data_IF_663740689820
#
_entry.id   IF_663740689820
#
_cell.length_a   1.000
_cell.length_b   1.000
_cell.length_c   1.000
_cell.angle_alpha   90.00
_cell.angle_beta   90.00
_cell.angle_gamma   90.00
#
_symmetry.space_group_name_H-M   'P 1'
#
loop_
_entity.id
_entity.type
_entity.pdbx_description
1 polymer ?
#
# COMPACT_ATOMS: atom_id res chain seq x y z
N UNK A 1 4.25 19.17 -5.57
CA UNK A 1 3.61 19.40 -3.88
C UNK A 1 4.62 18.89 -2.98
N UNK A 2 4.98 19.68 -2.38
CA UNK A 2 5.99 19.04 -0.95
C UNK A 2 5.77 19.73 0.35
N UNK A 3 4.64 19.80 0.76
CA UNK A 3 4.36 19.65 2.26
C UNK A 3 3.40 19.36 2.15
N UNK A 4 2.89 19.38 3.57
CA UNK A 4 1.63 18.80 4.34
C UNK A 4 0.80 19.66 4.40
N UNK A 5 1.03 21.36 3.98
CA UNK A 5 0.33 23.03 3.97
C UNK A 5 -0.12 22.70 2.97
N UNK A 6 0.36 22.04 1.61
CA UNK A 6 -0.20 21.74 0.08
C UNK A 6 -1.17 20.91 -0.28
N UNK A 7 -1.24 19.67 0.66
CA UNK A 7 -2.25 19.08 0.72
C UNK A 7 -3.48 19.09 1.15
N UNK A 8 -4.48 18.79 0.03
CA UNK A 8 -5.63 18.94 0.02
C UNK A 8 -6.68 17.46 0.10
N UNK A 9 -6.94 17.21 1.25
CA UNK A 9 -7.94 15.50 1.09
C UNK A 9 -8.41 15.29 -0.21
N UNK A 10 -8.85 14.51 -1.13
CA UNK A 10 -9.45 14.11 -2.37
C UNK A 10 -9.34 14.97 -3.04
N UNK A 11 -8.42 15.57 -3.50
CA UNK A 11 -8.03 16.65 -4.42
C UNK A 11 -7.58 15.75 -5.38
N UNK A 12 -7.71 16.13 -6.96
CA UNK A 12 -7.32 14.91 -8.11
C UNK A 12 -5.88 15.36 -8.35
N UNK A 13 -4.99 14.86 -8.13
CA UNK A 13 -3.11 15.39 -8.74
C UNK A 13 -3.27 14.54 -9.65
N UNK A 14 -2.31 14.73 -10.54
CA UNK A 14 -1.41 14.46 -11.73
C UNK A 14 -0.09 14.35 -11.36
N UNK A 15 0.53 13.94 -12.68
CA UNK A 15 2.32 13.77 -13.06
C UNK A 15 3.13 12.77 -12.40
N UNK A 16 1.96 11.94 -12.12
CA UNK A 16 2.84 10.92 -11.86
C UNK A 16 2.80 9.68 -12.64
N UNK A 17 4.12 9.76 -13.40
CA UNK A 17 4.35 8.72 -14.34
C UNK A 17 4.50 7.36 -14.34
N UNK A 18 4.55 6.71 -13.32
CA UNK A 18 4.02 5.69 -12.55
C UNK A 18 3.26 5.17 -11.91
N UNK A 19 2.35 5.84 -12.30
CA UNK A 19 0.89 5.75 -11.54
C UNK A 19 0.27 4.63 -13.45
N UNK A 20 -0.72 3.76 -12.58
CA UNK A 20 -1.55 3.29 -13.52
C UNK A 20 -2.44 4.18 -13.98
N UNK A 21 -3.41 4.92 -13.31
CA UNK A 21 -4.25 6.26 -13.54
C UNK A 21 -3.83 7.66 -13.57
N UNK A 22 -3.94 8.15 -14.31
CA UNK A 22 -3.12 9.87 -14.89
C UNK A 22 -3.40 10.94 -13.83
N UNK A 23 -4.62 10.35 -13.01
CA UNK A 23 -5.45 11.57 -11.91
C UNK A 23 -5.51 10.88 -10.06
N UNK A 24 -5.03 10.81 -9.89
CA UNK A 24 -5.14 10.06 -7.96
C UNK A 24 -5.34 10.52 -7.04
N UNK A 25 -6.38 10.58 -6.17
CA UNK A 25 -6.79 11.17 -5.21
C UNK A 25 -6.48 10.58 -3.83
N UNK A 26 -6.31 11.15 -2.81
CA UNK A 26 -5.09 10.86 -1.33
C UNK A 26 -6.69 11.38 -0.11
N UNK A 27 -6.28 10.32 0.99
CA UNK A 27 -7.14 10.49 2.29
C UNK A 27 -6.51 10.82 3.12
N UNK A 28 -5.29 10.98 3.29
CA UNK A 28 -4.36 10.88 4.13
C UNK A 28 -2.61 11.55 3.61
N UNK A 29 -2.22 12.30 4.29
CA UNK A 29 -1.09 13.06 3.33
C UNK A 29 0.77 12.57 4.38
N UNK A 30 0.17 11.92 5.43
CA UNK A 30 1.45 11.09 6.29
C UNK A 30 1.59 9.48 5.88
N UNK A 31 0.63 9.37 5.24
CA UNK A 31 0.27 7.63 5.12
C UNK A 31 0.31 7.96 2.72
N UNK A 32 -0.22 8.14 2.36
CA UNK A 32 -0.90 7.12 1.28
C UNK A 32 -0.15 8.63 0.49
N UNK A 33 -0.26 9.67 0.66
CA UNK A 33 0.33 10.94 -0.78
C UNK A 33 1.96 10.59 -0.48
N UNK A 34 2.63 10.36 0.79
CA UNK A 34 3.93 10.37 1.21
C UNK A 34 4.04 8.86 0.26
N UNK A 35 3.69 8.30 0.23
CA UNK A 35 3.90 6.78 0.10
C UNK A 35 3.74 6.79 -1.63
N UNK A 36 2.46 7.15 -2.21
CA UNK A 36 2.81 7.66 -3.35
C UNK A 36 4.21 8.33 -4.23
N UNK A 37 4.01 9.39 -3.05
CA UNK A 37 5.32 10.20 -4.14
C UNK A 37 6.74 9.35 -3.91
N UNK A 38 7.20 8.10 -3.04
CA UNK A 38 8.20 7.51 -2.64
C UNK A 38 8.33 6.04 -3.76
N UNK A 39 7.08 6.21 -4.51
CA UNK A 39 6.48 5.23 -5.73
C UNK A 39 7.26 5.92 -6.36
N UNK A 40 6.83 7.06 -6.74
CA UNK A 40 7.12 7.62 -8.09
C UNK A 40 8.57 8.21 -8.14
N UNK A 41 9.36 8.79 -7.38
CA UNK A 41 10.93 8.64 -7.29
C UNK A 41 11.56 7.68 -7.08
N UNK A 42 10.75 6.56 -6.61
CA UNK A 42 12.21 5.36 -6.57
C UNK A 42 12.13 4.70 -7.75
N UNK A 43 13.85 4.59 -8.36
CA UNK A 43 14.06 4.08 -9.68
C UNK A 43 13.19 2.41 -9.67
N UNK A 44 13.52 1.85 -8.60
CA UNK A 44 13.35 0.20 -8.54
C UNK A 44 11.77 0.13 -8.55
N UNK A 45 10.76 1.21 -8.88
CA UNK A 45 9.11 1.03 -9.15
C UNK A 45 9.29 1.08 -10.40
N UNK A 46 8.45 0.13 -10.83
CA UNK A 46 7.96 0.20 -12.33
C UNK A 46 6.72 0.59 -12.62
N UNK A 47 5.42 0.00 -11.66
CA UNK A 47 4.56 1.02 -11.66
C UNK A 47 3.74 0.35 -10.19
N UNK A 48 2.38 1.78 -10.11
CA UNK A 48 1.89 1.42 -8.84
C UNK A 48 0.17 1.83 -9.39
N UNK A 49 -0.68 1.75 -8.62
CA UNK A 49 -2.06 2.10 -8.21
C UNK A 49 -2.52 1.93 -6.89
N UNK A 50 -3.39 3.64 -7.54
CA UNK A 50 -4.03 3.24 -5.99
C UNK A 50 -5.49 2.32 -5.61
N UNK A 51 -5.61 1.99 -4.70
CA UNK A 51 -6.85 0.86 -4.90
C UNK A 51 -8.03 1.91 -3.98
N UNK A 52 -9.18 1.70 -5.22
CA UNK A 52 -10.43 2.40 -4.85
C UNK A 52 -11.21 1.54 -5.16
N UNK A 53 -12.68 1.82 -5.44
CA UNK A 53 -14.23 1.28 -5.85
C UNK A 53 -13.98 1.23 -7.51
N UNK A 54 -12.85 1.43 -7.96
CA UNK A 54 -12.92 0.81 -9.18
C UNK A 54 -12.06 -0.16 -9.45
N UNK A 55 -11.23 -0.71 -8.32
CA UNK A 55 -10.59 -1.65 -8.65
C UNK A 55 -10.63 -3.12 -7.88
N UNK A 56 -11.12 -4.07 -7.89
CA UNK A 56 -11.77 -5.05 -7.79
C UNK A 56 -10.71 -6.03 -7.16
N UNK A 57 -9.99 -5.35 -5.85
CA UNK A 57 -9.17 -6.03 -4.95
C UNK A 57 -10.16 -6.31 -4.00
N UNK A 58 -10.65 -6.78 -2.74
CA UNK A 58 -10.27 -6.81 -1.25
C UNK A 58 -10.87 -8.20 -0.60
N UNK A 59 -10.10 -7.80 0.42
CA UNK A 59 -9.59 -8.46 1.38
C UNK A 59 -10.53 -8.50 2.61
N UNK A 60 -10.73 -10.16 2.85
CA UNK A 60 -11.59 -10.58 4.07
C UNK A 60 -10.98 -10.69 5.14
N UNK A 61 -11.42 -10.01 6.12
CA UNK A 61 -10.61 -9.92 7.93
C UNK A 61 -11.89 -10.50 8.67
N UNK A 62 -11.39 -11.23 9.32
CA UNK A 62 -12.30 -10.81 11.07
C UNK A 62 -12.13 -9.50 11.69
N UNK A 63 -13.27 -9.09 12.32
CA UNK A 63 -13.50 -8.33 13.50
C UNK A 63 -14.21 -8.71 14.34
N UNK A 64 -13.44 -9.46 15.45
CA UNK A 64 -14.06 -10.49 16.47
C UNK A 64 -14.78 -11.95 15.46
N UNK A 65 -16.15 -12.09 15.71
CA UNK A 65 -17.06 -12.84 14.66
C UNK A 65 -17.70 -12.77 13.63
N UNK A 66 -17.27 -11.33 13.70
CA UNK A 66 -17.84 -11.04 12.32
C UNK A 66 -16.96 -11.04 11.00
N UNK A 67 -17.34 -11.37 9.82
CA UNK A 67 -16.38 -11.27 8.04
C UNK A 67 -16.66 -9.74 7.79
N UNK A 68 -15.61 -9.39 7.15
CA UNK A 68 -15.58 -8.38 7.06
C UNK A 68 -14.69 -7.85 5.47
N UNK A 69 -14.84 -7.03 5.01
CA UNK A 69 -13.87 -6.73 4.03
C UNK A 69 -13.33 -5.19 3.73
N UNK A 70 -12.25 -5.27 3.34
CA UNK A 70 -11.86 -4.13 2.75
C UNK A 70 -10.58 -3.96 1.34
N UNK A 71 -10.59 -2.59 1.23
CA UNK A 71 -9.73 -2.30 0.19
C UNK A 71 -8.39 -2.10 0.53
N UNK A 72 -7.27 -2.58 0.09
CA UNK A 72 -5.47 -2.80 0.49
C UNK A 72 -5.59 -1.13 -0.34
N UNK A 73 -4.56 -0.11 0.49
CA UNK A 73 -3.90 1.36 -0.05
C UNK A 73 -3.65 1.33 -1.71
N UNK A 74 -2.65 0.39 -1.97
CA UNK A 74 -2.06 0.11 -3.71
C UNK A 74 -1.61 -1.10 -3.92
N UNK A 75 -1.34 -1.16 -4.97
CA UNK A 75 -0.60 -2.16 -5.74
C UNK A 75 0.67 -1.52 -5.80
N UNK A 76 1.82 -2.12 -5.80
CA UNK A 76 2.80 -1.66 -6.41
C UNK A 76 4.11 -2.31 -6.85
N UNK A 77 3.97 -2.43 -8.54
CA UNK A 77 5.05 -3.13 -8.89
C UNK A 77 6.62 -2.91 -9.20
N UNK A 78 7.23 -3.79 -8.14
CA UNK A 78 8.86 -3.63 -8.32
C UNK A 78 9.59 -4.16 -9.81
N UNK A 79 11.14 -3.72 -10.16
CA UNK A 79 12.23 -3.88 -11.16
C UNK A 79 12.11 -5.58 -11.16
N UNK A 80 12.04 -6.42 -9.78
CA UNK A 80 11.90 -7.57 -9.68
C UNK A 80 10.76 -8.33 -10.23
N UNK A 81 9.85 -7.50 -10.64
CA UNK A 81 8.16 -8.03 -11.18
C UNK A 81 7.45 -8.47 -9.87
N UNK A 82 7.89 -8.28 -8.46
CA UNK A 82 7.07 -8.78 -7.47
C UNK A 82 5.88 -7.66 -7.19
N UNK A 83 4.29 -8.67 -7.33
CA UNK A 83 3.46 -7.69 -6.44
C UNK A 83 3.35 -7.17 -5.39
N UNK A 84 3.05 -6.04 -4.81
CA UNK A 84 3.03 -5.63 -3.19
C UNK A 84 1.57 -5.04 -3.03
N UNK A 85 1.06 -5.54 -2.12
CA UNK A 85 0.05 -4.98 -1.45
C UNK A 85 0.68 -4.11 -1.15
N UNK A 86 0.10 -2.63 -0.84
CA UNK A 86 1.27 -1.65 0.64
C UNK A 86 -0.10 -0.73 1.12
N UNK A 87 0.21 -0.73 2.51
CA UNK A 87 -0.90 0.12 3.31
C UNK A 87 0.25 0.97 4.20
N UNK A 88 -0.58 2.07 4.48
CA UNK A 88 0.12 3.18 5.40
C UNK A 88 -1.14 3.21 6.22
N UNK A 89 -0.25 3.35 7.73
CA UNK A 89 -0.84 3.84 9.18
C UNK A 89 -0.81 4.80 9.95
N UNK A 90 -1.40 5.25 10.75
CA UNK A 90 -0.59 5.99 11.58
C UNK A 90 -0.40 5.34 12.54
N UNK A 91 1.06 5.83 13.19
CA UNK A 91 2.31 5.17 14.25
C UNK A 91 1.20 4.74 15.27
N UNK A 92 0.37 5.14 15.79
CA UNK A 92 -1.02 5.09 16.72
C UNK A 92 -1.73 3.83 16.38
N UNK A 93 -2.04 3.39 15.06
CA UNK A 93 -2.40 2.62 14.81
C UNK A 93 -1.91 1.47 14.58
N UNK A 94 -0.90 1.41 14.46
CA UNK A 94 -0.08 -0.56 14.39
C UNK A 94 -0.18 -1.01 15.06
N UNK A 95 -0.83 -1.13 16.69
CA UNK A 95 -0.99 -2.29 17.48
C UNK A 95 -2.81 -2.00 17.62
N UNK A 96 -3.36 -1.28 16.53
CA UNK A 96 -5.04 -1.66 16.82
C UNK A 96 -5.39 -2.97 16.20
N UNK A 97 -6.35 -3.22 17.14
CA UNK A 97 -6.92 -4.90 16.73
C UNK A 97 -6.96 -4.83 15.15
N UNK A 98 -7.88 -4.35 14.98
CA UNK A 98 -8.14 -3.61 13.73
C UNK A 98 -7.26 -3.88 12.28
N UNK A 99 -6.10 -3.37 12.72
CA UNK A 99 -5.09 -2.94 11.48
C UNK A 99 -4.18 -4.22 11.67
N UNK A 100 -3.80 -5.08 12.48
CA UNK A 100 -3.57 -6.45 13.14
C UNK A 100 -4.36 -7.72 12.37
N UNK A 101 -5.80 -7.84 12.62
CA UNK A 101 -6.32 -8.26 11.35
C UNK A 101 -6.04 -8.31 10.13
N UNK A 102 -6.59 -6.89 9.89
CA UNK A 102 -6.32 -7.13 8.50
C UNK A 102 -4.83 -7.49 7.61
N UNK A 103 -3.56 -6.95 8.24
CA UNK A 103 -2.16 -6.82 8.30
C UNK A 103 -2.59 -8.81 7.79
N UNK A 104 -2.86 -9.41 9.07
CA UNK A 104 -2.44 -10.97 9.27
C UNK A 104 -3.68 -11.44 7.91
N UNK A 105 -4.51 -11.15 7.69
CA UNK A 105 -5.79 -11.13 6.24
C UNK A 105 -4.73 -10.80 5.17
N UNK A 106 -3.99 -10.01 5.33
CA UNK A 106 -3.28 -9.92 3.92
C UNK A 106 -2.17 -10.25 3.59
N UNK A 107 -1.45 -11.33 4.87
CA UNK A 107 -0.39 -11.66 4.84
C UNK A 107 -0.96 -13.25 4.42
N UNK A 108 -1.88 -14.13 4.91
CA UNK A 108 -2.53 -15.01 4.45
C UNK A 108 -3.13 -14.95 3.41
N UNK A 109 -3.44 -13.99 2.50
CA UNK A 109 -3.83 -13.67 0.94
C UNK A 109 -2.55 -14.11 0.24
N UNK A 110 -1.60 -13.46 1.01
CA UNK A 110 -0.06 -12.89 -0.04
C UNK A 110 0.15 -15.07 -0.23
N UNK A 111 -0.01 -15.19 1.11
CA UNK A 111 0.34 -16.98 1.12
C UNK A 111 -0.37 -17.50 0.01
N UNK A 112 -1.38 -17.92 0.20
CA UNK A 112 -2.32 -18.14 -0.55
C UNK A 112 -2.27 -18.19 -2.05
N UNK A 113 -1.97 -16.95 -2.46
CA UNK A 113 -2.33 -16.94 -3.84
C UNK A 113 -0.82 -17.06 -4.52
N UNK A 114 0.35 -16.97 -3.85
CA UNK A 114 1.86 -17.89 -3.94
C UNK A 114 1.40 -19.00 -4.09
N UNK A 115 0.99 -19.51 -3.28
CA UNK A 115 0.77 -21.31 -2.99
C UNK A 115 -0.32 -21.72 -4.48
N UNK A 116 -0.71 -21.16 -5.35
CA UNK A 116 -1.52 -21.16 -6.46
C UNK A 116 -1.22 -21.68 -7.90
N UNK A 117 -1.17 -22.57 -8.65
CA UNK A 117 -0.36 -22.92 -9.65
C UNK A 117 -1.28 -22.04 -10.80
N UNK A 118 -2.69 -21.24 -10.35
CA UNK A 118 -3.09 -20.25 -11.54
C UNK A 118 -2.33 -18.92 -11.26
N UNK A 119 -1.78 -18.45 -10.38
CA UNK A 119 -1.22 -17.15 -10.04
C UNK A 119 0.48 -17.62 -10.69
N UNK A 120 0.72 -16.59 -11.72
CA UNK A 120 2.06 -16.94 -12.23
C UNK A 120 2.80 -15.38 -11.52
N UNK A 121 2.47 -14.60 -11.07
CA UNK A 121 3.12 -13.37 -10.70
C UNK A 121 3.51 -13.47 -8.90
N UNK A 122 4.40 -13.32 -8.12
CA UNK A 122 4.95 -13.48 -7.20
C UNK A 122 4.46 -12.28 -6.23
N UNK A 123 3.60 -12.37 -5.26
CA UNK A 123 2.94 -11.21 -4.09
C UNK A 123 3.56 -11.25 -2.89
N UNK A 124 3.53 -9.59 -2.81
CA UNK A 124 4.01 -9.62 -1.68
C UNK A 124 3.33 -8.63 -0.52
N UNK A 125 3.74 -8.05 0.45
CA UNK A 125 2.81 -7.37 1.72
C UNK A 125 3.59 -6.63 2.47
N UNK A 126 3.00 -5.16 2.17
CA UNK A 126 4.27 -4.37 2.77
C UNK A 126 3.13 -3.49 4.24
N UNK A 127 3.35 -3.62 5.22
CA UNK A 127 2.63 -2.43 5.77
C UNK A 127 3.37 -1.75 6.61
N UNK A 128 3.49 -0.63 6.35
CA UNK A 128 4.53 0.91 6.95
C UNK A 128 3.83 1.95 7.76
N UNK A 129 4.15 2.40 8.82
CA UNK A 129 3.91 3.26 9.54
C UNK A 129 4.31 4.89 9.15
N UNK A 130 3.43 5.47 9.68
CA UNK A 130 3.46 7.11 9.02
C UNK A 130 4.86 7.58 9.55
N UNK A 131 5.39 7.25 10.19
CA UNK A 131 7.00 7.49 10.50
C UNK A 131 8.24 6.73 9.75
N UNK A 132 7.79 5.72 9.09
CA UNK A 132 8.26 4.61 8.22
C UNK A 132 8.17 5.60 6.96
N UNK A 133 6.90 5.94 6.43
CA UNK A 133 6.46 6.86 5.56
C UNK A 133 7.21 8.02 5.20
N UNK A 134 7.42 8.81 6.48
CA UNK A 134 8.43 10.24 6.17
C UNK A 134 9.80 9.99 6.53
N UNK A 135 9.91 8.93 6.73
CA UNK A 135 11.47 8.78 6.78
C UNK A 135 12.19 8.01 5.58
N UNK A 136 11.36 6.91 4.90
CA UNK A 136 11.56 6.51 3.43
C UNK A 136 12.00 7.88 2.65
N UNK A 137 13.02 7.35 1.55
CA UNK A 137 13.61 8.02 0.48
C UNK A 137 13.67 7.31 -0.83
N UNK A 138 13.41 5.69 -0.79
CA UNK A 138 13.45 5.11 -1.25
C UNK A 138 12.18 3.75 -1.15
N UNK A 139 11.95 2.49 -2.36
CA UNK A 139 11.20 1.92 -1.86
C UNK A 139 12.30 0.86 -1.26
N UNK A 140 13.34 0.60 -1.19
CA UNK A 140 14.01 -0.29 -0.46
C UNK A 140 13.95 0.69 1.32
N UNK A 141 14.46 1.73 1.26
CA UNK A 141 14.08 2.44 2.50
C UNK A 141 12.81 2.04 3.37
N UNK A 142 11.79 2.29 2.44
CA UNK A 142 10.44 1.70 2.97
C UNK A 142 10.26 0.15 3.54
N UNK A 143 10.67 -0.74 2.39
CA UNK A 143 10.81 -1.94 2.83
C UNK A 143 11.20 -2.97 3.86
N UNK A 144 12.93 -1.86 4.06
CA UNK A 144 13.42 -1.85 4.89
C UNK A 144 12.87 -1.37 6.70
N UNK A 145 11.95 -0.49 6.51
CA UNK A 145 11.50 0.35 7.44
C UNK A 145 9.98 -0.61 8.29
N UNK A 146 9.16 -1.38 7.54
CA UNK A 146 7.84 -1.67 7.09
C UNK A 146 8.05 -3.00 7.71
N UNK A 147 6.69 -3.48 7.93
CA UNK A 147 6.77 -4.95 8.39
C UNK A 147 5.88 -5.78 6.53
N UNK A 148 7.08 -6.37 6.27
CA UNK A 148 7.19 -7.43 5.28
C UNK A 148 6.44 -8.89 5.31
N UNK A 149 5.98 -9.41 4.11
CA UNK A 149 5.16 -10.66 4.39
C UNK A 149 5.48 -11.01 2.63
N UNK A 150 5.75 -11.95 2.95
CA UNK A 150 6.35 -13.32 1.40
C UNK A 150 5.44 -14.17 1.75
#
# INVERSE_FOLDING_TARGET
>A
MTSSREFTRGYPYDGYAKSVYAINAFDAYSTEFVLADVFEKSATVRAWVRIDETVPLRITYLAGAVQRQYEPDFIVIDDAGVHWIVEGKRDSEMSSPVVIAKRDAAAAWVKTVNGSDEVHETWAYLLASESVCGAATSWEALKSGGQVYR
#
